data_IF_156918707213
#
_entry.id   IF_156918707213
#
_cell.length_a   1.000
_cell.length_b   1.000
_cell.length_c   1.000
_cell.angle_alpha   90.00
_cell.angle_beta   90.00
_cell.angle_gamma   90.00
#
_symmetry.space_group_name_H-M   'P 1'
#
loop_
_entity.id
_entity.type
_entity.pdbx_description
1 polymer ?
#
# COMPACT_ATOMS: atom_id res chain seq x y z
N UNK A 1 10.77 -11.11 19.82
CA UNK A 1 11.00 -10.45 18.31
C UNK A 1 12.13 -10.12 18.32
N UNK A 2 13.18 -11.18 17.10
CA UNK A 2 14.10 -10.57 16.84
C UNK A 2 14.00 -10.64 15.50
N UNK A 3 14.76 -9.46 14.74
CA UNK A 3 14.97 -8.90 13.67
C UNK A 3 16.31 -9.18 13.22
N UNK A 4 16.31 -10.23 12.37
CA UNK A 4 17.87 -10.51 11.82
C UNK A 4 17.98 -10.23 10.77
N UNK A 5 20.03 -9.85 11.27
CA UNK A 5 20.72 -9.16 10.28
C UNK A 5 21.29 -9.28 9.08
N UNK A 6 21.17 -9.18 7.90
CA UNK A 6 22.54 -9.67 7.03
C UNK A 6 23.57 -9.32 7.14
N UNK A 7 24.31 -10.14 7.99
CA UNK A 7 25.54 -9.41 8.32
C UNK A 7 26.74 -8.49 6.68
N UNK A 8 26.51 -7.38 7.02
CA UNK A 8 27.58 -6.58 6.30
C UNK A 8 27.07 -5.97 5.29
N UNK A 9 26.66 -4.04 5.82
CA UNK A 9 27.11 -3.01 4.85
C UNK A 9 26.53 -1.83 5.71
N UNK A 10 27.29 -0.98 5.20
CA UNK A 10 27.04 0.91 5.70
C UNK A 10 27.00 1.61 7.03
N UNK A 11 28.32 1.87 7.40
CA UNK A 11 27.88 3.13 8.80
C UNK A 11 27.12 4.16 9.07
N UNK A 12 26.20 4.19 8.04
CA UNK A 12 24.71 4.76 8.19
C UNK A 12 24.19 4.27 8.50
N UNK A 13 23.87 4.27 10.14
CA UNK A 13 23.25 2.80 10.59
C UNK A 13 21.29 3.11 9.95
N UNK A 14 20.75 1.35 9.97
CA UNK A 14 19.11 1.41 9.85
C UNK A 14 18.58 1.85 10.93
N UNK A 15 17.84 3.02 10.66
CA UNK A 15 17.08 3.19 12.29
C UNK A 15 15.53 2.58 12.28
N UNK A 16 15.75 1.67 13.00
CA UNK A 16 14.36 0.94 13.06
C UNK A 16 13.85 1.30 14.03
N UNK A 17 12.39 2.57 14.07
CA UNK A 17 11.76 3.03 14.68
C UNK A 17 10.44 2.36 14.27
N UNK A 18 10.00 2.12 16.13
CA UNK A 18 8.76 1.65 16.08
C UNK A 18 7.82 2.78 16.27
N UNK A 19 7.34 3.47 15.36
CA UNK A 19 6.35 4.64 15.33
C UNK A 19 4.97 4.29 15.12
N UNK A 20 3.75 5.17 16.58
CA UNK A 20 2.75 4.80 16.14
C UNK A 20 1.51 6.20 16.12
N UNK A 21 0.55 6.13 15.13
CA UNK A 21 0.30 7.39 14.79
C UNK A 21 0.93 8.72 13.31
N UNK A 22 0.44 7.96 12.25
CA UNK A 22 0.37 8.54 11.46
C UNK A 22 -1.54 9.24 11.04
N UNK A 23 -2.32 10.16 11.01
CA UNK A 23 -3.91 10.58 10.30
C UNK A 23 -3.54 10.44 9.09
N UNK A 24 -4.24 9.61 8.63
CA UNK A 24 -4.64 9.72 7.26
C UNK A 24 -5.97 9.71 6.77
N UNK A 25 -6.88 11.17 6.09
CA UNK A 25 -7.69 10.99 5.41
C UNK A 25 -8.02 9.75 3.85
N UNK A 26 -8.86 9.34 4.11
CA UNK A 26 -9.27 8.58 3.38
C UNK A 26 -9.86 9.00 1.76
N UNK A 27 -9.11 8.13 0.87
CA UNK A 27 -9.25 8.66 -0.26
C UNK A 27 -10.11 7.68 -1.27
N UNK A 28 -10.12 6.66 -1.08
CA UNK A 28 -11.03 4.99 -1.33
C UNK A 28 -10.90 4.52 -0.84
N UNK A 29 -12.28 3.22 -0.80
CA UNK A 29 -12.48 2.39 0.06
C UNK A 29 -13.18 1.00 -0.85
N UNK A 30 -13.32 0.06 -0.04
CA UNK A 30 -13.94 -1.45 -0.36
C UNK A 30 -13.54 -1.58 -1.91
N UNK A 31 -12.35 -1.43 -2.56
CA UNK A 31 -11.56 -1.84 -3.84
C UNK A 31 -11.04 -2.88 -3.82
N UNK A 32 -12.13 -3.88 -4.49
CA UNK A 32 -11.59 -5.33 -4.52
C UNK A 32 -10.80 -5.84 -5.69
N UNK A 33 -9.75 -6.32 -6.25
CA UNK A 33 -9.30 -6.60 -6.75
C UNK A 33 -9.85 -7.77 -7.87
N UNK A 34 -9.39 -7.70 -9.12
CA UNK A 34 -10.10 -8.40 -10.20
C UNK A 34 -9.33 -9.94 -10.27
N UNK A 35 -9.49 -10.46 -11.20
CA UNK A 35 -9.33 -12.29 -11.13
C UNK A 35 -7.80 -12.40 -11.25
N UNK A 36 -7.04 -11.29 -12.02
CA UNK A 36 -6.01 -11.05 -12.26
C UNK A 36 -4.93 -10.79 -11.03
N UNK A 37 -5.84 -10.41 -9.77
CA UNK A 37 -5.22 -9.79 -8.39
C UNK A 37 -4.66 -8.20 -8.72
N UNK A 38 -5.37 -7.76 -9.80
CA UNK A 38 -4.83 -6.30 -9.99
C UNK A 38 -6.47 -4.94 -9.41
N UNK A 39 -6.45 -4.40 -9.00
CA UNK A 39 -7.39 -3.16 -8.61
C UNK A 39 -6.51 -1.62 -9.51
N UNK A 40 -7.22 -1.56 -10.78
CA UNK A 40 -6.52 -0.40 -11.48
C UNK A 40 -7.18 0.94 -11.31
N UNK A 41 -7.98 0.95 -10.32
CA UNK A 41 -8.69 2.41 -9.94
C UNK A 41 -8.55 2.25 -8.10
N UNK A 42 -8.26 3.00 -7.59
CA UNK A 42 -7.98 3.04 -6.02
C UNK A 42 -9.04 4.33 -5.80
N UNK A 43 -9.12 5.50 -6.26
CA UNK A 43 -9.62 6.52 -6.14
C UNK A 43 -10.93 6.22 -7.23
N UNK A 44 -11.72 7.11 -5.87
CA UNK A 44 -13.31 7.27 -6.92
C UNK A 44 -13.28 7.98 -8.10
N UNK A 45 -13.84 7.05 -9.24
CA UNK A 45 -14.27 7.96 -10.38
C UNK A 45 -15.11 8.86 -9.96
N UNK A 46 -15.24 10.14 -11.19
CA UNK A 46 -16.07 11.14 -10.99
C UNK A 46 -17.72 10.75 -11.91
N UNK A 47 -18.71 11.01 -10.11
CA UNK A 47 -19.84 11.08 -10.63
C UNK A 47 -20.29 11.30 -11.68
N UNK A 48 -21.61 10.81 -12.27
CA UNK A 48 -22.07 11.49 -13.90
C UNK A 48 -22.02 13.12 -13.62
N UNK A 49 -21.61 13.78 -14.53
CA UNK A 49 -21.76 15.11 -14.24
C UNK A 49 -20.94 15.90 -13.54
N UNK A 50 -19.83 15.62 -12.84
CA UNK A 50 -18.87 15.70 -11.65
C UNK A 50 -17.65 15.90 -12.56
N UNK A 51 -16.95 17.21 -13.23
CA UNK A 51 -15.88 17.48 -13.67
C UNK A 51 -14.87 17.13 -13.19
N UNK A 52 -13.92 16.45 -14.01
CA UNK A 52 -12.35 15.77 -13.54
C UNK A 52 -11.37 16.36 -12.52
N UNK A 53 -11.94 17.99 -12.84
CA UNK A 53 -11.19 18.52 -12.09
C UNK A 53 -10.95 18.67 -10.73
N UNK A 54 -12.52 18.47 -10.11
CA UNK A 54 -12.87 18.13 -8.55
C UNK A 54 -13.01 17.15 -8.03
N UNK A 55 -11.93 15.93 -8.94
CA UNK A 55 -11.64 14.84 -8.40
C UNK A 55 -10.29 14.96 -7.21
N UNK A 56 -10.54 14.15 -6.13
CA UNK A 56 -9.26 13.96 -5.09
C UNK A 56 -8.00 13.70 -6.57
N UNK A 57 -7.02 14.67 -6.44
CA UNK A 57 -5.73 15.25 -7.04
C UNK A 57 -4.50 14.42 -6.30
N UNK A 58 -3.56 13.87 -6.29
CA UNK A 58 -2.56 13.54 -5.70
C UNK A 58 -1.47 15.05 -5.82
N UNK A 59 -0.78 14.93 -4.58
CA UNK A 59 -0.02 16.04 -4.30
C UNK A 59 1.15 15.70 -4.41
N UNK A 60 2.17 16.42 -5.10
CA UNK A 60 3.88 16.50 -4.58
C UNK A 60 4.12 16.61 -3.12
N UNK A 61 5.39 15.73 -2.90
CA UNK A 61 5.81 15.80 -1.31
C UNK A 61 5.04 15.08 -0.32
N UNK A 62 3.91 14.81 -0.62
CA UNK A 62 3.11 13.95 0.25
C UNK A 62 2.79 12.59 0.34
N UNK A 63 2.60 12.44 1.81
CA UNK A 63 2.70 10.62 2.22
C UNK A 63 1.44 10.37 2.03
N UNK A 64 1.48 8.90 1.39
CA UNK A 64 0.24 8.17 0.97
C UNK A 64 0.23 6.83 1.59
N UNK A 65 -0.82 6.39 1.66
CA UNK A 65 -1.10 4.93 2.32
C UNK A 65 -1.52 4.35 1.75
N UNK A 66 -1.92 2.81 1.03
CA UNK A 66 -2.52 1.66 0.59
C UNK A 66 -2.59 0.68 1.69
N UNK A 67 -3.92 0.24 2.38
CA UNK A 67 -4.15 -0.84 3.04
C UNK A 67 -4.67 -2.14 2.18
N UNK A 68 -3.90 -3.76 2.39
CA UNK A 68 -4.75 -4.58 2.05
C UNK A 68 -4.65 -5.53 3.35
N UNK A 69 -5.83 -5.77 3.02
CA UNK A 69 -7.01 -6.87 3.88
C UNK A 69 -6.55 -8.35 3.89
N UNK A 70 -5.17 -7.89 3.85
CA UNK A 70 -4.55 -9.59 3.15
C UNK A 70 -5.23 -11.05 4.79
N UNK A 71 -5.49 -10.48 5.82
CA UNK A 71 -6.12 -11.68 6.63
C UNK A 71 -7.43 -12.36 6.02
N UNK A 72 -8.28 -11.30 5.48
CA UNK A 72 -9.61 -11.68 4.99
C UNK A 72 -9.88 -12.52 3.83
N UNK A 73 -8.71 -12.02 2.97
CA UNK A 73 -8.33 -12.72 1.75
C UNK A 73 -8.04 -14.24 2.22
N UNK A 74 -6.92 -14.60 2.99
CA UNK A 74 -6.57 -15.83 3.18
C UNK A 74 -6.76 -16.46 3.87
N UNK A 75 -8.24 -15.90 4.66
CA UNK A 75 -9.49 -16.82 5.58
C UNK A 75 -10.26 -17.20 4.26
N UNK A 76 -10.53 -16.41 3.50
CA UNK A 76 -11.53 -17.13 2.70
C UNK A 76 -11.10 -18.02 1.72
N UNK A 77 -10.33 -18.70 2.08
CA UNK A 77 -9.19 -19.57 0.94
C UNK A 77 -8.76 -20.50 2.19
N UNK A 78 -9.03 -20.52 3.67
CA UNK A 78 -9.55 -21.50 4.31
C UNK A 78 -7.28 -21.66 4.50
N UNK A 79 -6.50 -20.51 4.52
CA UNK A 79 -5.81 -20.58 5.05
C UNK A 79 -5.55 -19.41 6.20
N UNK A 80 -4.04 -19.47 7.19
CA UNK A 80 -4.02 -19.08 7.92
C UNK A 80 -3.45 -17.55 7.27
N UNK A 81 -2.98 -16.55 7.96
CA UNK A 81 -2.40 -15.51 7.67
C UNK A 81 -1.28 -15.06 9.02
N UNK A 82 -0.45 -14.71 9.19
CA UNK A 82 0.22 -13.89 10.04
C UNK A 82 -0.26 -12.48 10.24
N UNK A 83 -0.16 -11.31 8.53
CA UNK A 83 -0.11 -10.66 8.96
C UNK A 83 -1.90 -10.17 8.50
N UNK A 84 -2.38 -9.23 9.62
CA UNK A 84 -3.61 -9.02 9.66
C UNK A 84 -4.84 -7.89 8.73
N UNK A 85 -3.39 -7.18 8.15
CA UNK A 85 -3.32 -6.40 7.05
C UNK A 85 -1.95 -6.28 7.11
N UNK A 86 -1.36 -5.07 5.62
CA UNK A 86 -0.37 -4.57 5.16
C UNK A 86 -0.22 -3.37 4.86
N UNK A 87 -0.24 -2.70 5.67
CA UNK A 87 0.37 -0.95 5.23
C UNK A 87 1.48 -0.67 4.39
N UNK A 88 1.39 -0.12 3.19
CA UNK A 88 2.08 0.23 2.68
C UNK A 88 1.61 2.13 2.12
N UNK A 89 3.26 2.74 3.32
CA UNK A 89 3.11 3.72 2.78
C UNK A 89 4.07 4.28 1.82
N UNK A 90 4.12 5.14 1.63
CA UNK A 90 4.88 5.65 0.10
C UNK A 90 5.09 7.60 0.24
N UNK A 91 5.54 7.83 -0.71
CA UNK A 91 5.76 9.48 -0.58
C UNK A 91 5.20 9.46 -2.22
N UNK A 92 4.62 11.01 -2.78
CA UNK A 92 4.07 11.20 -4.64
C UNK A 92 5.65 12.22 -4.50
N UNK A 93 6.16 12.13 -5.16
CA UNK A 93 7.24 12.67 -5.74
C UNK A 93 6.74 13.82 -7.12
N UNK A 94 5.93 13.05 -7.88
CA UNK A 94 5.30 13.84 -9.21
C UNK A 94 3.52 13.19 -9.16
N UNK A 95 3.15 13.49 -8.97
CA UNK A 95 1.65 13.62 -9.45
C UNK A 95 1.10 13.09 -11.09
N UNK A 96 1.72 13.35 -12.04
CA UNK A 96 1.31 13.29 -13.12
C UNK A 96 1.74 11.72 -13.11
N UNK A 97 2.40 11.13 -12.40
CA UNK A 97 2.92 9.41 -12.83
C UNK A 97 2.02 8.62 -12.56
N UNK A 98 2.17 7.20 -12.93
CA UNK A 98 1.44 6.10 -12.41
C UNK A 98 2.33 5.62 -11.29
N UNK A 99 1.31 5.42 -10.74
CA UNK A 99 2.17 4.49 -9.39
C UNK A 99 1.73 3.05 -9.12
N UNK A 100 2.50 2.35 -9.33
CA UNK A 100 2.40 0.99 -9.55
C UNK A 100 2.72 0.26 -8.51
N UNK A 101 2.26 -0.35 -7.28
CA UNK A 101 2.22 -1.18 -5.86
C UNK A 101 1.44 -2.05 -5.81
N UNK A 102 2.92 -3.10 -6.29
CA UNK A 102 2.18 -4.41 -6.11
C UNK A 102 2.40 -5.43 -4.48
N UNK A 103 1.65 -5.76 -4.36
CA UNK A 103 2.32 -6.54 -2.94
C UNK A 103 2.46 -8.17 -3.70
N UNK A 104 3.24 -8.49 -3.32
CA UNK A 104 3.36 -10.52 -3.65
C UNK A 104 3.82 -10.82 -2.51
N UNK A 105 2.49 -11.53 -1.89
CA UNK A 105 2.53 -12.35 -0.02
C UNK A 105 2.07 -13.48 -0.12
N UNK A 106 3.06 -14.54 1.10
CA UNK A 106 2.57 -15.94 1.17
C UNK A 106 2.22 -14.75 3.09
N UNK A 107 1.81 -16.22 3.89
CA UNK A 107 1.43 -16.65 4.69
C UNK A 107 1.83 -15.82 5.85
N UNK A 108 3.13 -15.94 5.49
CA UNK A 108 4.39 -15.24 6.56
C UNK A 108 5.65 -14.52 6.15
N UNK A 109 5.33 -14.15 4.68
CA UNK A 109 6.12 -13.37 3.84
C UNK A 109 5.86 -12.22 3.04
N UNK A 110 5.84 -10.97 2.81
CA UNK A 110 5.57 -10.04 2.10
C UNK A 110 6.59 -9.55 1.23
N UNK A 111 6.39 -9.04 0.18
CA UNK A 111 7.31 -7.96 -0.85
C UNK A 111 6.68 -7.05 -1.36
N UNK A 112 7.04 -6.27 -1.82
CA UNK A 112 6.30 -4.74 -2.25
C UNK A 112 7.30 -3.77 -2.91
N UNK A 113 7.24 -2.83 -3.91
CA UNK A 113 8.21 -2.24 -4.65
C UNK A 113 7.70 -1.37 -5.03
N UNK A 114 8.28 -0.38 -5.67
CA UNK A 114 7.21 0.40 -6.97
C UNK A 114 7.43 -0.08 -8.26
N UNK A 115 6.58 -0.26 -9.00
CA UNK A 115 6.33 -0.84 -10.20
C UNK A 115 6.47 0.09 -11.26
N UNK A 116 6.95 -0.04 -12.70
CA UNK A 116 6.82 0.95 -13.95
C UNK A 116 5.41 0.80 -14.34
#
# INVERSE_FOLDING_TARGET
>A
MALHRPSKLSPTGEQTTLVYRNVYAELGRDRVTDYDGRCMQLYPEAAPGQKREDLIKLQAGRLYKVVFKTKDYFESTGRKCFYPWVEITFEVPNPAEHYHIPLLISPYSYTTYRGS
#
